data_IF_789043732605
#
_entry.id   IF_789043732605
#
_cell.length_a   1.000
_cell.length_b   1.000
_cell.length_c   1.000
_cell.angle_alpha   90.00
_cell.angle_beta   90.00
_cell.angle_gamma   90.00
#
_symmetry.space_group_name_H-M   'P 1'
#
loop_
_entity.id
_entity.type
_entity.pdbx_description
1 polymer ?
#
# COMPACT_ATOMS: atom_id res chain seq x y z
N UNK A 1 57.48 9.62 -68.34
CA UNK A 1 56.89 8.64 -68.26
C UNK A 1 55.18 9.48 -68.06
N UNK A 2 54.33 8.56 -69.12
CA UNK A 2 53.27 9.35 -69.81
C UNK A 2 52.62 8.92 -68.35
N UNK A 3 51.40 9.47 -67.66
CA UNK A 3 50.70 9.09 -66.91
C UNK A 3 49.37 8.93 -67.59
N UNK A 4 48.86 7.55 -67.18
CA UNK A 4 47.40 7.25 -68.03
C UNK A 4 46.32 8.01 -67.28
N UNK A 5 46.12 8.16 -68.61
CA UNK A 5 44.67 9.84 -68.23
C UNK A 5 43.44 8.95 -67.34
N UNK A 6 43.73 7.72 -67.34
CA UNK A 6 42.41 7.00 -66.26
C UNK A 6 42.80 6.93 -64.97
N UNK A 7 43.91 6.85 -64.62
CA UNK A 7 44.23 6.35 -63.79
C UNK A 7 44.38 7.66 -62.60
N UNK A 8 43.37 7.24 -61.56
CA UNK A 8 42.99 8.64 -60.81
C UNK A 8 44.01 8.55 -59.57
N UNK A 9 44.44 9.34 -59.25
CA UNK A 9 45.44 9.71 -57.69
C UNK A 9 44.44 8.61 -56.60
N UNK A 10 45.17 7.68 -55.83
CA UNK A 10 44.50 7.26 -54.35
C UNK A 10 44.72 8.55 -53.48
N UNK A 11 43.35 8.96 -53.27
CA UNK A 11 43.14 10.58 -52.18
C UNK A 11 42.78 9.83 -51.39
N UNK A 12 43.05 8.50 -50.31
CA UNK A 12 42.52 8.16 -49.23
C UNK A 12 43.26 8.87 -48.30
N UNK A 13 44.31 9.43 -48.25
CA UNK A 13 45.14 10.42 -47.32
C UNK A 13 44.47 11.57 -47.47
N UNK A 14 44.10 12.31 -48.13
CA UNK A 14 43.47 13.92 -48.61
C UNK A 14 42.66 13.97 -47.65
N UNK A 15 41.61 12.88 -47.46
CA UNK A 15 40.36 13.22 -46.55
C UNK A 15 40.64 12.98 -45.23
N UNK A 16 41.62 12.35 -44.67
CA UNK A 16 42.10 12.22 -43.21
C UNK A 16 40.92 11.72 -42.51
N UNK A 17 40.46 10.67 -43.98
CA UNK A 17 39.94 9.71 -43.20
C UNK A 17 40.31 8.44 -42.51
N UNK A 18 39.39 8.45 -40.67
CA UNK A 18 40.43 7.54 -39.70
C UNK A 18 40.46 5.84 -40.24
N UNK A 19 41.44 5.60 -40.23
CA UNK A 19 42.30 4.03 -40.65
C UNK A 19 40.96 3.16 -39.95
N UNK A 20 40.90 1.79 -40.72
CA UNK A 20 40.40 0.78 -40.46
C UNK A 20 40.62 0.91 -38.60
N UNK A 21 41.91 0.62 -38.22
CA UNK A 21 42.33 0.46 -37.24
C UNK A 21 42.03 1.48 -36.09
N UNK A 22 41.61 2.75 -36.72
CA UNK A 22 41.36 3.81 -36.22
C UNK A 22 40.18 3.97 -35.62
N UNK A 23 39.05 3.38 -36.30
CA UNK A 23 37.27 3.11 -36.35
C UNK A 23 37.50 2.22 -35.21
N UNK A 24 38.05 1.19 -35.68
CA UNK A 24 38.15 -0.31 -34.51
C UNK A 24 38.36 0.17 -32.86
N UNK A 25 39.00 0.89 -32.98
CA UNK A 25 39.79 1.43 -31.28
C UNK A 25 38.84 2.21 -30.90
N UNK A 26 38.33 3.45 -31.79
CA UNK A 26 36.85 3.99 -31.42
C UNK A 26 35.74 3.25 -31.13
N UNK A 27 35.11 2.42 -31.87
CA UNK A 27 33.95 1.22 -31.72
C UNK A 27 34.30 0.35 -30.61
N UNK A 28 35.34 0.01 -30.09
CA UNK A 28 35.85 -0.87 -28.86
C UNK A 28 35.66 -0.05 -27.68
N UNK A 29 36.05 1.94 -27.32
CA UNK A 29 36.12 2.74 -26.38
C UNK A 29 34.83 3.22 -26.19
N UNK A 30 33.69 2.75 -27.44
CA UNK A 30 32.31 2.90 -26.87
C UNK A 30 31.64 2.34 -26.70
N UNK A 31 31.80 0.80 -26.79
CA UNK A 31 31.40 -0.25 -26.54
C UNK A 31 31.85 -0.33 -24.85
N UNK A 32 33.06 -0.61 -24.44
CA UNK A 32 33.22 -0.56 -23.54
C UNK A 32 32.58 0.54 -22.52
N UNK A 33 32.42 1.75 -23.02
CA UNK A 33 31.78 2.90 -22.61
C UNK A 33 30.13 2.23 -21.80
N UNK A 34 29.65 1.84 -23.05
CA UNK A 34 28.24 1.52 -23.19
C UNK A 34 28.11 0.47 -21.74
N UNK A 35 28.81 -0.41 -21.81
CA UNK A 35 29.19 -1.54 -21.13
C UNK A 35 29.39 -1.54 -19.48
N UNK A 36 29.90 -0.43 -19.50
CA UNK A 36 30.52 0.20 -17.95
C UNK A 36 28.80 0.65 -17.51
N UNK A 37 28.15 1.87 -18.60
CA UNK A 37 27.21 2.53 -18.10
C UNK A 37 26.01 1.61 -17.71
N UNK A 38 25.72 0.29 -18.33
CA UNK A 38 24.64 -0.27 -17.98
C UNK A 38 24.54 -1.21 -17.01
N UNK A 39 26.36 -1.54 -17.01
CA UNK A 39 26.60 -2.41 -15.58
C UNK A 39 26.42 -1.57 -14.39
N UNK A 40 26.42 -0.40 -14.86
CA UNK A 40 26.14 0.94 -13.29
C UNK A 40 24.79 0.99 -12.90
N UNK A 41 23.54 0.96 -14.31
CA UNK A 41 22.21 1.19 -14.38
C UNK A 41 22.06 -0.02 -13.74
N UNK A 42 22.22 -1.83 -14.04
CA UNK A 42 21.29 -2.79 -13.30
C UNK A 42 21.82 -3.15 -12.07
N UNK A 43 23.23 -2.74 -11.67
CA UNK A 43 23.08 -2.64 -9.94
C UNK A 43 22.32 -1.64 -9.15
N UNK A 44 22.02 -0.18 -10.00
CA UNK A 44 20.80 0.20 -9.61
C UNK A 44 19.14 0.08 -9.06
N UNK A 45 18.85 -0.83 -10.86
CA UNK A 45 17.82 -1.42 -10.51
C UNK A 45 17.58 -2.34 -10.00
N UNK A 46 18.92 -3.16 -9.29
CA UNK A 46 18.63 -4.59 -8.69
C UNK A 46 18.82 -4.10 -7.04
N UNK A 47 19.07 -2.74 -6.74
CA UNK A 47 18.78 -2.13 -5.34
C UNK A 47 18.04 -1.48 -5.55
N UNK A 48 17.50 -1.17 -6.05
CA UNK A 48 15.43 -0.37 -6.47
C UNK A 48 14.97 -1.66 -6.17
N UNK A 49 14.92 -2.70 -6.82
CA UNK A 49 14.12 -3.81 -6.71
C UNK A 49 13.92 -4.57 -5.56
N UNK A 50 15.62 -4.35 -4.81
CA UNK A 50 15.61 -5.11 -3.81
C UNK A 50 14.78 -4.05 -2.07
N UNK A 51 15.04 -2.89 -2.64
CA UNK A 51 14.29 -1.86 -1.77
C UNK A 51 12.62 -2.21 -2.23
N UNK A 52 12.24 -2.14 -3.00
CA UNK A 52 10.78 -1.88 -3.18
C UNK A 52 9.97 -3.33 -2.64
N UNK A 53 10.97 -4.65 -2.84
CA UNK A 53 10.35 -5.77 -2.42
C UNK A 53 10.48 -6.10 -0.91
N UNK A 54 11.46 -5.60 -0.29
CA UNK A 54 10.97 -5.34 1.04
C UNK A 54 10.22 -4.33 1.47
N UNK A 55 9.99 -3.25 0.73
CA UNK A 55 8.98 -2.23 1.26
C UNK A 55 7.46 -3.08 1.18
N UNK A 56 7.05 -3.90 -0.01
CA UNK A 56 6.23 -4.58 -0.03
C UNK A 56 6.15 -5.80 1.18
N UNK A 57 6.68 -6.15 1.44
CA UNK A 57 6.86 -6.88 2.49
C UNK A 57 6.36 -6.35 4.14
N UNK A 58 6.63 -5.36 4.33
CA UNK A 58 6.55 -4.60 5.35
C UNK A 58 5.54 -3.68 5.34
N UNK A 59 4.97 -3.51 4.47
CA UNK A 59 3.77 -3.34 4.32
C UNK A 59 2.60 -4.25 3.73
N UNK A 60 2.54 -5.22 3.65
CA UNK A 60 1.71 -6.56 3.46
C UNK A 60 1.72 -6.97 4.93
N UNK A 61 3.02 -6.92 5.74
CA UNK A 61 2.66 -7.56 7.17
C UNK A 61 1.69 -6.28 7.99
N UNK A 62 1.83 -5.37 8.32
CA UNK A 62 0.94 -4.26 8.63
C UNK A 62 -0.06 -4.26 8.05
N UNK A 63 -0.67 -4.73 7.13
CA UNK A 63 -1.91 -4.79 6.53
C UNK A 63 -2.29 -5.40 7.03
N UNK A 64 -1.88 -6.95 7.37
CA UNK A 64 -1.80 -7.95 7.80
C UNK A 64 -2.62 -7.74 9.28
N UNK A 65 -1.54 -7.34 10.03
CA UNK A 65 -1.86 -6.64 11.88
C UNK A 65 -2.84 -5.80 11.38
N UNK A 66 -3.25 -4.82 10.81
CA UNK A 66 -4.54 -3.81 10.98
C UNK A 66 -5.51 -4.55 10.66
N UNK A 67 -5.70 -5.78 9.56
CA UNK A 67 -7.00 -6.37 9.41
C UNK A 67 -7.60 -7.28 10.77
N UNK A 68 -5.99 -7.87 11.13
CA UNK A 68 -6.68 -8.73 12.88
C UNK A 68 -7.33 -7.88 13.71
N UNK A 69 -6.93 -6.90 13.44
CA UNK A 69 -6.89 -5.94 14.78
C UNK A 69 -7.84 -4.97 14.55
N UNK A 70 -8.88 -4.83 13.18
CA UNK A 70 -10.07 -4.69 13.01
C UNK A 70 -11.12 -5.35 13.19
N UNK A 71 -10.67 -6.39 13.02
CA UNK A 71 -11.59 -7.82 12.85
C UNK A 71 -11.84 -8.13 14.22
N UNK A 72 -10.69 -7.65 15.21
CA UNK A 72 -10.90 -8.15 16.54
C UNK A 72 -12.14 -7.28 17.30
N UNK A 73 -11.90 -5.57 17.11
CA UNK A 73 -12.22 -4.50 17.06
C UNK A 73 -14.10 -4.51 17.10
N UNK A 74 -14.44 -5.20 15.96
CA UNK A 74 -15.59 -5.27 15.33
C UNK A 74 -15.89 -6.22 16.09
N UNK A 75 -15.42 -7.38 16.52
CA UNK A 75 -16.01 -8.67 17.23
C UNK A 75 -16.45 -8.11 18.94
N UNK A 76 -15.22 -7.16 19.37
CA UNK A 76 -15.47 -6.55 20.78
C UNK A 76 -16.80 -5.23 20.49
N UNK A 77 -17.26 -4.83 19.34
CA UNK A 77 -17.99 -4.12 19.29
C UNK A 77 -19.46 -4.51 19.64
N UNK A 78 -19.73 -5.58 18.34
CA UNK A 78 -20.63 -6.74 18.62
C UNK A 78 -21.07 -6.78 20.10
N UNK A 79 -19.72 -7.91 20.52
CA UNK A 79 -20.52 -8.30 22.21
C UNK A 79 -20.66 -7.33 23.15
N UNK A 80 -20.10 -6.12 22.79
CA UNK A 80 -20.43 -4.56 23.74
C UNK A 80 -21.58 -3.89 23.17
N UNK A 81 -21.72 -4.10 22.21
CA UNK A 81 -23.30 -4.23 21.71
C UNK A 81 -24.58 -4.58 22.40
N UNK A 82 -24.21 -6.20 21.72
CA UNK A 82 -25.09 -7.03 22.81
C UNK A 82 -25.37 -7.00 24.29
N UNK A 83 -24.28 -6.53 24.95
CA UNK A 83 -24.21 -6.53 26.23
C UNK A 83 -25.11 -5.15 27.07
N UNK A 84 -25.39 -3.94 25.73
CA UNK A 84 -25.86 -3.22 25.98
C UNK A 84 -27.45 -3.46 25.80
N UNK A 85 -27.98 -3.97 24.76
CA UNK A 85 -29.13 -4.70 24.49
C UNK A 85 -29.80 -5.35 25.84
N UNK A 86 -28.86 -6.23 26.17
CA UNK A 86 -29.59 -7.33 27.08
C UNK A 86 -29.72 -6.47 28.44
N UNK A 87 -28.79 -5.76 28.97
CA UNK A 87 -28.78 -4.37 29.97
C UNK A 87 -30.28 -3.75 29.91
N UNK A 88 -30.42 -3.19 28.89
CA UNK A 88 -31.28 -2.44 28.64
C UNK A 88 -32.75 -3.11 28.50
N UNK A 89 -33.01 -3.91 28.01
CA UNK A 89 -34.15 -4.98 27.95
C UNK A 89 -34.59 -5.12 29.59
N UNK A 90 -33.19 -5.85 30.28
CA UNK A 90 -33.81 -6.18 31.58
C UNK A 90 -34.19 -4.81 32.06
N UNK A 91 -33.15 -3.86 32.42
CA UNK A 91 -33.67 -2.28 33.13
C UNK A 91 -35.36 -2.14 32.57
N UNK A 92 -35.23 -2.49 31.48
CA UNK A 92 -37.18 -2.09 30.97
C UNK A 92 -38.09 -2.61 31.39
N UNK A 93 -37.81 -4.50 31.81
CA UNK A 93 -38.31 -5.25 32.75
C UNK A 93 -38.50 -4.83 33.86
N UNK A 94 -37.28 -4.66 34.80
CA UNK A 94 -37.42 -4.02 35.82
C UNK A 94 -38.23 -2.82 36.14
N UNK A 95 -38.03 -2.11 35.40
CA UNK A 95 -38.91 -0.44 35.23
C UNK A 95 -40.38 -0.90 35.33
N UNK A 96 -40.76 -1.49 34.36
CA UNK A 96 -41.52 -1.95 33.97
C UNK A 96 -42.98 -2.82 35.17
N UNK A 97 -42.31 -3.68 36.03
CA UNK A 97 -42.67 -4.15 37.08
C UNK A 97 -42.68 -3.50 38.20
N UNK A 98 -41.42 -2.60 38.57
CA UNK A 98 -41.51 -1.40 39.54
C UNK A 98 -42.83 -0.27 39.66
N UNK A 99 -43.64 0.05 38.10
CA UNK A 99 -44.07 1.04 37.76
C UNK A 99 -45.87 0.54 37.94
N UNK A 100 -45.97 -1.27 37.61
CA UNK A 100 -46.97 -2.12 38.08
C UNK A 100 -47.26 -1.70 39.77
N UNK A 101 -46.21 -2.10 40.38
CA UNK A 101 -46.13 -1.81 42.12
C UNK A 101 -46.50 -0.85 42.28
N UNK A 102 -45.67 0.20 41.63
CA UNK A 102 -46.49 1.79 42.60
C UNK A 102 -47.14 1.97 42.03
N UNK A 103 -48.44 1.51 41.03
CA UNK A 103 -49.91 1.91 39.78
C UNK A 103 -50.57 0.92 41.48
N UNK A 104 -50.60 -0.12 41.63
CA UNK A 104 -51.23 -0.63 42.66
C UNK A 104 -50.78 -0.62 44.19
N UNK A 105 -49.79 0.06 44.42
CA UNK A 105 -50.03 0.55 45.74
C UNK A 105 -50.37 2.24 45.49
N UNK A 106 -50.62 2.69 44.56
CA UNK A 106 -51.09 4.09 44.82
C UNK A 106 -53.00 3.76 44.70
N UNK A 107 -53.33 3.01 43.94
CA UNK A 107 -54.89 2.61 43.93
C UNK A 107 -55.20 2.04 45.61
N UNK A 108 -54.12 1.62 46.31
CA UNK A 108 -54.66 1.09 47.49
C UNK A 108 -54.93 2.50 48.21
N UNK A 109 -53.32 3.20 48.11
CA UNK A 109 -53.66 4.30 49.12
C UNK A 109 -54.78 5.27 49.18
N UNK A 110 -55.47 5.72 47.78
CA UNK A 110 -56.47 6.00 47.23
C UNK A 110 -57.61 5.70 48.18
N UNK A 111 -57.93 4.45 48.17
CA UNK A 111 -59.15 3.68 48.46
C UNK A 111 -58.73 3.36 50.40
N UNK A 112 -57.63 3.50 50.99
CA UNK A 112 -57.86 3.91 52.57
C UNK A 112 -57.63 5.56 52.86
N UNK A 113 -57.63 6.45 52.18
CA UNK A 113 -57.58 7.71 52.21
C UNK A 113 -59.01 8.12 51.49
N UNK A 114 -60.29 7.33 51.46
CA UNK A 114 -61.53 7.55 50.98
C UNK A 114 -61.84 8.55 49.80
N UNK A 115 -60.37 9.09 49.28
CA UNK A 115 -60.69 9.72 47.80
C UNK A 115 -61.35 8.76 46.81
N UNK A 116 -62.74 8.88 46.61
CA UNK A 116 -63.54 8.04 45.55
C UNK A 116 -63.10 8.61 44.21
N UNK A 117 -63.52 7.58 43.35
CA UNK A 117 -62.42 7.55 41.92
C UNK A 117 -62.23 8.94 41.01
#
# INVERSE_FOLDING_TARGET
MTVDPLEIEDTSDWLGCPTELETCRYFLRITENEVQELTLQLRKAREDIFGLVQMHADVTKECGALRADLLKAKADLADSNRRATDTETKSNWELMANNKHISELTVKLRALEGSKP
#
